data_IF_088552307164
#
_entry.id   IF_088552307164
#
_cell.length_a   1.000
_cell.length_b   1.000
_cell.length_c   1.000
_cell.angle_alpha   90.00
_cell.angle_beta   90.00
_cell.angle_gamma   90.00
#
_symmetry.space_group_name_H-M   'P 1'
#
loop_
_entity.id
_entity.type
_entity.pdbx_description
1 polymer ?
#
# COMPACT_ATOMS: atom_id res chain seq x y z
N UNK A 1 21.61 -14.15 -5.66
CA UNK A 1 22.32 -12.70 -7.21
C UNK A 1 22.92 -13.89 -8.04
N UNK A 2 22.71 -13.90 -9.44
CA UNK A 2 22.83 -14.94 -10.79
C UNK A 2 24.31 -14.63 -10.38
N UNK A 3 25.07 -13.26 -10.58
CA UNK A 3 26.78 -13.27 -10.59
C UNK A 3 27.63 -12.77 -9.30
N UNK A 4 26.86 -13.83 -8.43
CA UNK A 4 27.34 -12.89 -7.14
C UNK A 4 26.96 -11.78 -6.64
N UNK A 5 27.22 -11.31 -5.33
CA UNK A 5 26.55 -10.23 -4.49
C UNK A 5 26.49 -10.04 -3.18
N UNK A 6 25.61 -9.16 -2.47
CA UNK A 6 25.50 -8.65 -1.44
C UNK A 6 23.91 -9.10 -1.37
N UNK A 7 23.28 -10.22 -0.53
CA UNK A 7 21.64 -10.20 0.01
C UNK A 7 21.51 -9.29 1.28
N UNK A 8 20.60 -8.20 0.64
CA UNK A 8 20.23 -7.50 2.40
C UNK A 8 19.32 -8.09 3.08
N UNK A 9 18.65 -8.84 4.02
CA UNK A 9 17.24 -9.07 4.72
C UNK A 9 17.18 -7.70 5.42
N UNK A 10 15.94 -7.34 5.10
CA UNK A 10 14.48 -6.53 5.63
C UNK A 10 14.30 -7.25 6.97
N UNK A 11 14.29 -8.12 7.60
CA UNK A 11 13.35 -9.11 8.21
C UNK A 11 13.27 -8.62 9.88
N UNK A 12 14.57 -7.73 9.99
CA UNK A 12 14.58 -7.22 11.23
C UNK A 12 14.26 -5.73 11.47
N UNK A 13 13.99 -4.68 10.17
CA UNK A 13 12.87 -4.12 10.23
C UNK A 13 11.51 -4.25 10.38
N UNK A 14 11.15 -4.42 11.75
CA UNK A 14 9.59 -5.18 11.47
C UNK A 14 9.12 -4.54 12.81
N UNK A 15 8.87 -3.30 12.97
CA UNK A 15 8.29 -2.36 13.80
C UNK A 15 7.23 -1.66 13.52
N UNK A 16 6.19 -1.75 13.91
CA UNK A 16 5.20 -0.78 13.90
C UNK A 16 5.60 0.47 14.30
N UNK A 17 5.65 1.53 14.42
CA UNK A 17 6.22 2.79 15.08
C UNK A 17 5.89 3.48 15.84
N UNK A 18 4.68 4.09 14.78
CA UNK A 18 3.93 4.75 15.33
C UNK A 18 2.30 4.44 14.37
N UNK A 19 1.09 4.14 15.19
CA UNK A 19 -0.29 4.70 14.41
C UNK A 19 -0.88 5.53 15.30
N UNK A 20 -0.76 6.92 14.45
CA UNK A 20 -1.82 8.15 14.65
C UNK A 20 -3.41 8.15 14.40
N UNK A 21 -3.81 7.64 15.26
CA UNK A 21 -5.68 7.87 15.07
C UNK A 21 -6.14 8.90 14.88
N UNK A 22 -5.39 10.18 15.33
CA UNK A 22 -5.67 11.43 15.56
C UNK A 22 -5.69 11.90 14.08
N UNK A 23 -4.59 11.75 12.92
CA UNK A 23 -3.81 12.35 11.94
C UNK A 23 -4.25 11.10 10.87
N UNK A 24 -5.10 9.74 11.11
CA UNK A 24 -4.51 8.87 9.71
C UNK A 24 -3.83 8.52 9.46
N UNK A 25 -2.72 7.95 9.72
CA UNK A 25 -0.94 7.39 9.43
C UNK A 25 -0.86 6.97 10.16
N UNK A 26 0.12 6.32 9.75
CA UNK A 26 1.21 5.13 10.49
C UNK A 26 2.81 5.84 10.03
N UNK A 27 3.22 5.20 10.96
CA UNK A 27 4.95 5.14 10.44
C UNK A 27 5.45 3.39 10.58
N UNK A 28 6.13 2.51 10.06
CA UNK A 28 6.31 1.61 9.94
C UNK A 28 7.61 0.96 9.20
N UNK A 29 8.33 0.23 9.44
CA UNK A 29 9.46 -0.31 9.00
C UNK A 29 9.08 -1.29 8.14
N UNK A 30 9.96 -1.38 6.92
CA UNK A 30 9.66 -2.08 5.55
C UNK A 30 9.48 -3.49 5.98
N UNK A 31 9.83 -4.31 7.07
CA UNK A 31 10.06 -6.06 6.92
C UNK A 31 8.76 -6.16 7.75
N UNK A 32 7.65 -5.43 7.92
CA UNK A 32 6.30 -5.50 8.64
C UNK A 32 5.51 -6.05 7.57
N UNK A 33 4.87 -7.32 8.06
CA UNK A 33 3.93 -8.29 6.91
C UNK A 33 2.47 -7.60 6.94
N UNK A 34 2.62 -7.37 5.65
CA UNK A 34 1.20 -6.95 5.06
C UNK A 34 -0.41 -6.88 6.24
N UNK A 35 -0.55 -8.38 6.24
CA UNK A 35 -1.69 -8.33 7.46
C UNK A 35 -1.46 -8.18 8.57
N UNK A 36 -0.67 -7.82 9.26
CA UNK A 36 -0.04 -7.75 10.68
C UNK A 36 -0.28 -6.29 11.09
N UNK A 37 0.10 -5.73 10.14
CA UNK A 37 -0.31 -3.99 9.92
C UNK A 37 -1.99 -3.53 9.34
N UNK A 38 -2.09 -4.85 8.82
CA UNK A 38 -3.73 -4.47 8.46
C UNK A 38 -4.68 -4.97 9.56
N UNK A 39 -4.38 -5.51 10.84
CA UNK A 39 -5.18 -6.12 11.48
C UNK A 39 -4.61 -5.23 12.90
N UNK A 40 -3.59 -4.64 13.08
CA UNK A 40 -3.10 -3.54 13.99
C UNK A 40 -3.95 -2.00 13.72
N UNK A 41 -3.91 -1.76 12.38
CA UNK A 41 -4.89 -0.55 11.74
C UNK A 41 -6.60 -1.29 12.12
N UNK A 42 -6.94 -1.90 11.99
CA UNK A 42 -8.47 -2.21 12.53
C UNK A 42 -9.08 -2.11 13.62
N UNK A 43 -7.58 -2.70 14.62
CA UNK A 43 -8.52 -2.68 16.28
C UNK A 43 -8.45 -1.43 16.34
N UNK A 44 -8.01 -0.33 15.67
CA UNK A 44 -8.00 1.18 16.27
C UNK A 44 -9.19 2.19 15.11
N UNK A 45 -9.56 1.18 14.51
CA UNK A 45 -10.84 1.81 13.50
C UNK A 45 -10.12 2.47 12.39
N UNK A 46 -8.60 2.13 11.91
CA UNK A 46 -8.70 2.60 10.85
C UNK A 46 -8.29 1.20 10.09
N UNK A 47 -7.80 1.71 8.75
CA UNK A 47 -7.88 0.76 7.71
C UNK A 47 -6.62 1.00 6.61
N UNK A 48 -6.04 0.14 6.31
CA UNK A 48 -5.09 0.07 4.88
C UNK A 48 -5.76 -0.86 4.17
N UNK A 49 -6.09 -0.03 3.15
CA UNK A 49 -6.70 -0.71 1.75
C UNK A 49 -5.85 -2.24 0.69
N UNK A 50 -4.78 -1.45 0.63
CA UNK A 50 -3.97 -2.28 -0.11
C UNK A 50 -3.85 -3.95 0.24
N UNK A 51 -4.34 -5.41 -0.54
CA UNK A 51 -4.72 -6.14 -0.11
C UNK A 51 -3.65 -7.21 -1.33
N UNK A 52 -2.78 -7.26 -1.62
CA UNK A 52 -2.38 -8.44 -2.49
C UNK A 52 -2.29 -9.73 -2.18
N UNK A 53 -2.60 -10.92 -2.83
CA UNK A 53 -2.92 -11.65 -2.45
C UNK A 53 -1.72 -12.60 -1.74
N UNK A 54 -0.78 -12.03 -1.73
CA UNK A 54 0.51 -12.73 -0.77
C UNK A 54 0.34 -11.80 0.56
N UNK A 55 -0.64 -10.83 0.94
CA UNK A 55 -0.69 -10.42 2.08
C UNK A 55 -0.02 -10.85 3.78
N UNK A 56 -0.41 -12.09 3.46
CA UNK A 56 -0.23 -13.05 4.92
C UNK A 56 1.35 -13.12 5.05
N UNK A 57 2.20 -13.25 4.34
CA UNK A 57 3.60 -13.43 3.81
C UNK A 57 4.28 -12.30 3.30
N UNK A 58 3.75 -11.49 2.50
CA UNK A 58 4.41 -10.06 1.96
C UNK A 58 4.80 -8.90 3.39
N UNK A 59 6.00 -8.42 3.00
CA UNK A 59 6.44 -7.25 3.51
C UNK A 59 5.91 -6.13 3.16
N UNK A 60 6.03 -5.21 3.98
CA UNK A 60 5.28 -3.57 3.24
C UNK A 60 6.62 -2.98 2.48
N UNK A 61 7.95 -3.12 2.69
CA UNK A 61 8.85 -2.61 2.01
C UNK A 61 8.96 -3.60 0.73
N UNK A 62 8.82 -4.25 0.43
CA UNK A 62 8.37 -5.06 -0.96
C UNK A 62 6.92 -4.73 -1.59
N UNK A 63 5.51 -4.87 -1.14
CA UNK A 63 4.78 -4.26 -1.73
C UNK A 63 4.90 -2.57 -2.35
N UNK A 64 5.87 -2.15 -1.64
CA UNK A 64 6.23 -0.64 -1.68
C UNK A 64 6.77 -0.67 -3.64
N UNK A 65 8.24 -1.41 -3.41
CA UNK A 65 9.32 -1.83 -4.42
C UNK A 65 8.17 -2.39 -5.74
N UNK A 66 7.25 -3.19 -5.42
CA UNK A 66 6.95 -3.53 -6.63
C UNK A 66 5.35 -2.48 -6.95
N UNK A 67 5.50 -2.03 -5.85
CA UNK A 67 3.92 -1.18 -5.67
C UNK A 67 2.29 -1.88 -6.16
N UNK A 68 2.52 -2.73 -5.28
CA UNK A 68 1.73 -3.72 -5.19
C UNK A 68 0.30 -3.34 -5.08
N UNK A 69 -0.82 -4.33 -5.40
CA UNK A 69 -2.21 -3.81 -6.08
C UNK A 69 -3.06 -4.77 -5.33
N UNK A 70 -4.16 -5.09 -5.32
CA UNK A 70 -5.12 -6.36 -5.12
C UNK A 70 -6.25 -6.20 -5.61
N UNK A 71 -7.71 -7.34 -5.50
CA UNK A 71 -8.82 -6.87 -5.77
C UNK A 71 -9.22 -5.86 -5.45
N UNK A 72 -9.33 -5.38 -4.42
CA UNK A 72 -9.50 -3.98 -3.98
C UNK A 72 -8.96 -2.60 -4.37
N UNK A 73 -8.54 -2.83 -5.58
CA UNK A 73 -7.58 -1.67 -6.07
C UNK A 73 -8.81 -0.79 -6.94
N UNK A 74 -9.53 -1.19 -7.50
CA UNK A 74 -10.59 -0.44 -8.20
C UNK A 74 -11.15 0.93 -7.70
N UNK A 75 -11.22 0.51 -6.13
CA UNK A 75 -12.10 1.71 -5.39
C UNK A 75 -11.12 1.96 -4.70
N UNK A 76 -9.82 1.50 -4.26
CA UNK A 76 -9.25 2.43 -2.97
C UNK A 76 -8.01 2.31 -4.07
N UNK A 77 -7.41 2.05 -4.95
CA UNK A 77 -6.28 2.01 -5.85
C UNK A 77 -5.17 1.31 -5.11
N UNK A 78 -4.21 1.65 -5.45
CA UNK A 78 -2.86 0.51 -5.00
C UNK A 78 -1.91 0.86 -4.02
N UNK A 79 -0.74 0.49 -3.84
CA UNK A 79 0.13 0.79 -2.29
C UNK A 79 0.72 2.42 -2.54
N UNK A 80 1.35 2.88 -3.86
CA UNK A 80 1.50 4.00 -3.76
C UNK A 80 0.56 5.73 -3.48
N UNK A 81 -0.26 4.91 -3.59
CA UNK A 81 -1.74 6.06 -3.18
C UNK A 81 -1.92 6.00 -1.50
N UNK A 82 -1.05 5.46 -0.93
CA UNK A 82 -1.06 5.30 0.42
C UNK A 82 0.41 5.71 1.40
N UNK A 83 1.34 6.33 0.31
CA UNK A 83 2.28 6.31 1.52
C UNK A 83 2.57 8.26 0.93
N UNK A 84 2.67 8.94 2.07
CA UNK A 84 3.24 9.78 2.17
C UNK A 84 4.53 10.41 2.43
N UNK A 85 5.37 9.65 2.32
CA UNK A 85 6.83 9.82 2.92
C UNK A 85 7.83 8.44 3.16
N UNK A 86 8.75 8.69 2.87
CA UNK A 86 9.86 7.81 3.37
C UNK A 86 11.12 7.89 3.85
N UNK A 87 11.60 7.26 4.73
CA UNK A 87 13.43 7.13 4.38
C UNK A 87 13.84 6.14 4.01
N UNK A 88 14.80 6.88 3.28
CA UNK A 88 15.29 5.55 2.04
C UNK A 88 16.90 5.92 2.25
N UNK A 89 17.53 4.81 2.23
CA UNK A 89 18.88 4.89 1.68
C UNK A 89 19.56 4.90 0.30
N UNK A 90 20.09 5.64 -0.18
CA UNK A 90 20.64 5.74 -1.61
C UNK A 90 21.92 4.98 -1.73
N UNK A 91 22.39 4.52 -2.70
CA UNK A 91 23.44 4.02 -3.47
C UNK A 91 24.86 4.38 -2.41
N UNK A 92 24.66 5.90 -2.46
CA UNK A 92 26.04 6.42 -2.35
C UNK A 92 26.22 6.31 -0.43
N UNK A 93 25.21 5.55 0.28
CA UNK A 93 24.94 5.69 1.64
C UNK A 93 24.19 6.64 1.84
N UNK A 94 23.79 7.65 1.28
CA UNK A 94 23.09 8.96 2.20
C UNK A 94 21.63 8.69 2.31
N UNK A 95 21.26 8.54 3.41
CA UNK A 95 20.29 8.84 4.52
C UNK A 95 19.22 9.91 3.75
N UNK A 96 18.06 9.68 3.11
CA UNK A 96 17.30 10.67 2.76
C UNK A 96 15.37 10.58 3.30
N UNK A 97 14.91 11.74 3.55
CA UNK A 97 13.54 11.45 4.18
C UNK A 97 12.99 12.64 2.38
N UNK A 98 11.79 11.36 2.26
CA UNK A 98 10.95 12.22 0.80
C UNK A 98 9.42 12.32 1.48
N UNK A 99 8.42 12.89 0.96
CA UNK A 99 7.53 13.18 1.12
C UNK A 99 7.77 14.14 2.99
N UNK A 100 5.97 13.37 3.44
CA UNK A 100 6.40 14.12 4.85
C UNK A 100 4.88 13.73 5.44
N UNK A 101 4.37 13.91 6.74
CA UNK A 101 3.26 13.74 7.20
C UNK A 101 1.95 14.97 6.85
N UNK A 102 1.90 14.87 5.52
CA UNK A 102 1.05 15.73 4.79
C UNK A 102 0.26 15.46 3.94
N UNK A 103 -1.34 16.07 3.38
CA UNK A 103 -1.67 15.33 2.62
C UNK A 103 -1.43 15.98 1.01
N UNK A 104 -1.43 16.98 1.36
CA UNK A 104 -0.96 18.15 0.15
C UNK A 104 0.49 18.55 0.30
N UNK A 105 1.07 17.95 -0.72
CA UNK A 105 2.84 18.24 -1.05
C UNK A 105 2.70 18.55 -2.48
N UNK A 106 2.95 19.99 -2.80
CA UNK A 106 2.75 20.59 -4.09
C UNK A 106 4.20 20.75 -4.65
N UNK A 107 5.01 21.08 -4.15
CA UNK A 107 6.61 21.27 -3.94
C UNK A 107 7.71 20.79 -4.39
N UNK A 108 8.12 20.68 -5.54
CA UNK A 108 9.08 20.29 -6.39
C UNK A 108 9.28 18.39 -6.82
N UNK A 109 9.77 18.06 -7.48
CA UNK A 109 10.12 16.35 -7.57
C UNK A 109 8.96 15.54 -6.82
N UNK A 110 8.10 14.56 -6.89
CA UNK A 110 7.80 13.82 -6.29
C UNK A 110 8.82 12.79 -6.00
N UNK A 111 9.69 12.53 -5.18
CA UNK A 111 10.66 11.22 -4.96
C UNK A 111 10.23 10.16 -4.64
N UNK A 112 9.21 10.05 -3.60
CA UNK A 112 8.35 9.73 -2.46
C UNK A 112 7.67 8.06 -4.17
N UNK A 113 6.90 9.07 -4.77
CA UNK A 113 6.28 8.47 -5.94
C UNK A 113 7.13 7.86 -7.12
N UNK A 114 8.43 8.63 -6.98
CA UNK A 114 9.81 7.55 -7.79
C UNK A 114 10.03 6.31 -7.40
N UNK A 115 10.50 6.38 -6.23
CA UNK A 115 11.10 4.85 -5.18
C UNK A 115 10.17 4.24 -5.17
N UNK A 116 8.83 4.18 -5.24
CA UNK A 116 8.05 3.25 -5.23
C UNK A 116 7.51 2.52 -6.71
N UNK A 117 7.93 0.95 -6.84
CA UNK A 117 7.51 0.55 -7.97
C UNK A 117 9.05 0.65 -8.57
N UNK A 118 10.39 1.01 -8.17
CA UNK A 118 11.40 1.12 -8.42
C UNK A 118 12.30 -0.73 -8.42
N UNK A 119 11.52 -1.17 -7.65
CA UNK A 119 11.97 -2.78 -7.41
C UNK A 119 13.61 -2.96 -6.62
N UNK A 120 13.87 -1.40 -5.65
CA UNK A 120 15.33 -1.33 -5.45
C UNK A 120 15.84 -1.26 -6.33
N UNK A 121 15.53 -0.47 -7.08
CA UNK A 121 16.78 0.26 -8.05
C UNK A 121 17.53 1.33 -7.65
N UNK A 122 16.54 2.27 -6.78
CA UNK A 122 17.31 3.25 -6.48
C UNK A 122 17.45 3.70 -5.26
N UNK A 123 16.76 2.91 -4.31
CA UNK A 123 17.33 2.97 -2.49
C UNK A 123 16.80 2.04 -2.17
N UNK A 124 16.93 2.35 -0.67
CA UNK A 124 16.68 1.04 0.08
C UNK A 124 15.52 1.46 1.17
N UNK A 125 14.56 1.07 1.23
CA UNK A 125 13.67 2.13 2.17
C UNK A 125 14.27 1.18 3.43
N UNK A 126 13.72 2.28 4.56
CA UNK A 126 14.08 1.93 5.89
C UNK A 126 13.39 2.39 6.68
N UNK A 127 11.68 3.37 6.33
CA UNK A 127 11.16 3.73 7.29
C UNK A 127 9.65 3.63 5.94
N UNK A 128 8.48 3.55 6.60
CA UNK A 128 7.21 4.18 5.45
C UNK A 128 6.32 4.93 6.22
N UNK A 129 5.66 6.30 5.77
CA UNK A 129 4.91 6.97 6.69
C UNK A 129 3.58 6.82 5.10
N UNK A 130 2.68 5.93 5.97
CA UNK A 130 1.54 5.29 5.44
C UNK A 130 0.31 6.62 5.61
N UNK A 131 -0.41 7.01 5.00
CA UNK A 131 -2.15 7.21 5.19
C UNK A 131 -2.93 6.05 5.72
N UNK A 132 -3.96 6.62 6.08
CA UNK A 132 -4.89 5.14 6.70
C UNK A 132 -6.25 6.02 6.22
N UNK A 133 -7.14 5.17 6.11
CA UNK A 133 -8.37 5.89 6.08
C UNK A 133 -9.52 5.31 7.38
N UNK A 134 -10.79 5.60 7.52
CA UNK A 134 -11.43 4.61 8.64
C UNK A 134 -12.11 4.09 8.18
N UNK A 135 -11.99 2.91 9.25
CA UNK A 135 -12.16 1.45 8.86
C UNK A 135 -13.82 1.47 8.38
N UNK A 136 -14.34 0.53 7.73
CA UNK A 136 -15.68 0.47 6.42
C UNK A 136 -16.42 -0.09 7.44
N UNK A 137 -17.88 0.24 7.88
CA UNK A 137 -17.94 -0.22 9.03
C UNK A 137 -19.29 -1.21 8.48
N UNK A 138 -19.67 -1.29 7.66
CA UNK A 138 -20.34 -2.47 6.46
C UNK A 138 -19.74 -3.23 5.32
N UNK A 139 -19.09 -4.20 5.30
CA UNK A 139 -19.15 -5.26 4.25
C UNK A 139 -20.13 -5.76 4.07
N UNK A 140 -20.31 -5.39 2.54
CA UNK A 140 -21.76 -6.54 1.92
C UNK A 140 -21.48 -7.06 0.42
N UNK A 141 -21.65 -8.43 0.62
CA UNK A 141 -21.40 -9.44 -1.06
C UNK A 141 -22.51 -9.82 -1.77
N UNK A 142 -22.56 -9.60 -2.93
CA UNK A 142 -23.54 -9.97 -3.50
C UNK A 142 -22.91 -11.50 -5.02
N UNK A 143 -23.54 -12.09 -4.39
CA UNK A 143 -23.51 -13.25 -5.54
C UNK A 143 -24.43 -13.24 -6.68
N UNK A 144 -24.37 -12.96 -8.00
CA UNK A 144 -25.34 -12.77 -8.99
C UNK A 144 -25.19 -14.12 -10.10
N UNK A 145 -25.82 -14.97 -10.68
CA UNK A 145 -26.14 -15.67 -11.28
C UNK A 145 -26.54 -15.19 -12.78
N UNK A 146 -25.45 -15.47 -14.13
CA UNK A 146 -26.04 -14.45 -15.24
C UNK A 146 -26.18 -15.82 -16.46
N UNK A 147 -27.14 -15.92 -17.21
CA UNK A 147 -26.97 -17.25 -18.05
C UNK A 147 -26.22 -16.90 -19.50
N UNK A 148 -26.01 -15.60 -19.64
CA UNK A 148 -24.84 -15.24 -20.74
C UNK A 148 -23.77 -14.76 -20.37
N UNK A 149 -22.25 -14.46 -20.70
CA UNK A 149 -21.10 -14.21 -20.65
C UNK A 149 -21.68 -13.19 -20.65
N UNK A 150 -21.96 -12.24 -21.34
CA UNK A 150 -22.15 -10.63 -22.36
C UNK A 150 -22.92 -10.02 -21.55
N UNK A 151 -23.83 -10.77 -20.41
CA UNK A 151 -24.81 -10.19 -19.65
C UNK A 151 -24.11 -9.94 -18.52
N UNK A 152 -23.35 -10.87 -17.97
CA UNK A 152 -22.14 -10.52 -16.66
C UNK A 152 -21.08 -9.52 -17.54
N UNK A 153 -20.69 -9.34 -18.35
CA UNK A 153 -19.75 -8.05 -18.93
C UNK A 153 -20.80 -6.83 -18.87
N UNK A 154 -21.87 -6.55 -19.30
CA UNK A 154 -22.32 -5.65 -19.45
C UNK A 154 -22.92 -4.94 -17.77
N UNK A 155 -23.42 -5.54 -17.23
CA UNK A 155 -23.88 -5.81 -16.02
C UNK A 155 -22.39 -5.03 -15.20
N UNK A 156 -21.05 -5.51 -15.12
CA UNK A 156 -20.00 -4.48 -14.57
C UNK A 156 -19.94 -3.20 -15.24
N UNK A 157 -20.21 -2.79 -16.32
CA UNK A 157 -20.32 -1.21 -16.79
C UNK A 157 -21.24 -0.70 -16.72
N UNK A 158 -22.44 -1.40 -16.17
CA UNK A 158 -23.26 -0.86 -15.70
C UNK A 158 -23.55 -0.49 -14.13
N UNK A 159 -23.08 -0.92 -13.48
CA UNK A 159 -22.86 -0.81 -11.66
C UNK A 159 -21.39 0.43 -11.84
N UNK A 160 -21.10 0.75 -12.53
CA UNK A 160 -19.98 1.78 -12.84
C UNK A 160 -20.73 3.21 -13.08
N UNK A 161 -21.43 2.72 -14.30
CA UNK A 161 -22.27 4.21 -15.01
C UNK A 161 -22.66 4.72 -13.80
N UNK A 162 -23.54 3.80 -12.83
CA UNK A 162 -24.43 4.17 -11.86
C UNK A 162 -23.68 4.65 -10.88
N UNK A 163 -22.49 5.00 -10.71
CA UNK A 163 -21.73 5.69 -9.97
C UNK A 163 -20.89 5.28 -8.67
N UNK A 164 -21.67 3.80 -8.80
CA UNK A 164 -21.41 2.68 -7.66
C UNK A 164 -19.83 2.11 -7.64
N UNK A 165 -18.90 2.21 -7.03
CA UNK A 165 -17.64 1.23 -7.30
C UNK A 165 -17.63 0.46 -6.16
N UNK A 166 -17.10 -0.83 -6.75
CA UNK A 166 -17.53 -2.20 -5.61
C UNK A 166 -16.05 -2.03 -5.00
N UNK A 167 -15.99 -2.72 -3.97
CA UNK A 167 -14.46 -2.64 -3.22
C UNK A 167 -13.66 -3.63 -4.02
N UNK A 168 -14.32 -4.95 -4.41
CA UNK A 168 -13.56 -5.69 -5.34
C UNK A 168 -14.37 -6.67 -5.62
#
# INVERSE_FOLDING_TARGET
PVYGGIVLSMERFKRIIEIDERNFQAVVEPGVITQVFQEECEKRGLYYPPDPASRGSSHLGGNLAECSGGPRAVKYGVTKDYVLGLEAVLPTGEVINTGGRVLKNVSGYNLTQLIIGSEGTLAVITKIIFRLVPLPRVKKVLLVAFNALEDAVAAVASIFQRGITPSA
#
